data_IF_686639461341
#
_entry.id   IF_686639461341
#
_cell.length_a   1.000
_cell.length_b   1.000
_cell.length_c   1.000
_cell.angle_alpha   90.00
_cell.angle_beta   90.00
_cell.angle_gamma   90.00
#
_symmetry.space_group_name_H-M   'P 1'
#
loop_
_entity.id
_entity.type
_entity.pdbx_description
1 polymer ?
#
# COMPACT_ATOMS: atom_id res chain seq x y z
N UNK A 1 40.80 20.63 -39.22
CA UNK A 1 40.59 19.23 -38.87
C UNK A 1 41.08 18.83 -37.39
N UNK A 2 39.78 18.60 -37.00
CA UNK A 2 40.30 17.75 -35.80
C UNK A 2 39.94 18.73 -34.11
N UNK A 3 39.25 18.33 -33.11
CA UNK A 3 37.85 16.91 -33.37
C UNK A 3 36.75 17.27 -32.09
N UNK A 4 35.80 17.53 -32.51
CA UNK A 4 34.82 17.20 -31.22
C UNK A 4 34.93 16.47 -30.55
N UNK A 5 34.65 16.17 -29.01
CA UNK A 5 34.26 15.41 -28.29
C UNK A 5 33.21 15.72 -27.83
N UNK A 6 32.08 14.85 -28.31
CA UNK A 6 30.85 14.89 -27.91
C UNK A 6 30.45 13.17 -27.69
N UNK A 7 30.24 13.01 -26.30
CA UNK A 7 30.09 11.77 -26.04
C UNK A 7 30.76 11.35 -24.46
N UNK A 8 30.39 11.82 -23.23
CA UNK A 8 29.77 10.60 -22.59
C UNK A 8 29.39 11.36 -21.02
N UNK A 9 28.03 11.77 -21.24
CA UNK A 9 26.79 11.96 -20.19
C UNK A 9 25.43 11.56 -20.39
N UNK A 10 25.30 10.00 -20.81
CA UNK A 10 24.60 9.41 -20.45
C UNK A 10 24.32 8.15 -19.80
N UNK A 11 24.77 7.88 -18.59
CA UNK A 11 24.63 6.98 -17.92
C UNK A 11 24.36 6.94 -16.28
N UNK A 12 23.60 7.80 -15.86
CA UNK A 12 23.14 8.37 -14.59
C UNK A 12 21.82 8.71 -14.18
N UNK A 13 21.16 9.11 -15.47
CA UNK A 13 19.38 9.27 -15.41
C UNK A 13 18.62 8.35 -15.50
N UNK A 14 19.07 6.78 -15.55
CA UNK A 14 17.97 5.70 -15.10
C UNK A 14 17.19 5.75 -13.48
N UNK A 15 18.69 5.55 -12.66
CA UNK A 15 18.65 5.13 -11.32
C UNK A 15 17.67 6.52 -10.87
N UNK A 16 17.91 7.36 -11.07
CA UNK A 16 16.91 8.38 -10.82
C UNK A 16 15.23 8.24 -10.93
N UNK A 17 15.02 7.89 -12.09
CA UNK A 17 13.56 7.49 -12.69
C UNK A 17 12.70 6.65 -11.73
N UNK A 18 13.73 5.05 -11.55
CA UNK A 18 13.32 4.76 -10.37
C UNK A 18 12.56 4.08 -9.13
N UNK A 19 13.17 5.25 -8.87
CA UNK A 19 13.18 5.66 -6.98
C UNK A 19 12.06 6.83 -7.05
N UNK A 20 11.75 7.44 -8.19
CA UNK A 20 10.37 8.41 -8.38
C UNK A 20 9.49 7.35 -8.33
N UNK A 21 9.64 6.50 -9.63
CA UNK A 21 8.30 5.82 -10.01
C UNK A 21 7.56 5.12 -8.65
N UNK A 22 8.62 4.57 -7.88
CA UNK A 22 8.35 4.04 -6.88
C UNK A 22 7.60 4.84 -5.72
N UNK A 23 8.32 6.18 -5.68
CA UNK A 23 7.70 6.52 -4.72
C UNK A 23 6.33 7.56 -4.61
N UNK A 24 6.28 7.57 -6.10
CA UNK A 24 4.83 7.85 -6.64
C UNK A 24 3.87 7.19 -6.65
N UNK A 25 3.97 5.52 -6.63
CA UNK A 25 3.31 4.52 -6.10
C UNK A 25 3.11 4.28 -4.89
N UNK A 26 3.65 4.63 -3.88
CA UNK A 26 3.60 4.51 -2.41
C UNK A 26 2.51 5.36 -2.29
N UNK A 27 3.05 6.90 -2.78
CA UNK A 27 1.92 7.98 -2.33
C UNK A 27 0.53 7.99 -3.05
N UNK A 28 0.26 6.94 -4.10
CA UNK A 28 -0.93 6.90 -4.03
C UNK A 28 -1.87 5.61 -3.70
N UNK A 29 -1.02 4.75 -3.33
CA UNK A 29 -1.52 3.71 -2.31
C UNK A 29 -1.68 4.06 -0.95
N UNK A 30 -1.01 5.35 -0.24
CA UNK A 30 -1.38 5.92 0.99
C UNK A 30 -2.50 6.98 0.84
N UNK A 31 -2.64 7.53 -0.79
CA UNK A 31 -3.75 8.14 -1.06
C UNK A 31 -5.14 7.49 -0.96
N UNK A 32 -5.46 5.81 -1.91
CA UNK A 32 -5.88 4.83 -1.67
C UNK A 32 -6.47 4.60 -0.40
N UNK A 33 -5.69 4.23 0.54
CA UNK A 33 -5.37 3.83 2.00
C UNK A 33 -6.76 4.85 3.14
N UNK A 34 -6.10 6.49 2.31
CA UNK A 34 -6.42 7.78 2.99
C UNK A 34 -8.37 7.61 2.60
N UNK A 35 -8.56 7.71 1.28
CA UNK A 35 -10.10 7.55 0.63
C UNK A 35 -10.87 6.52 1.80
N UNK A 36 -10.03 4.59 1.87
CA UNK A 36 -11.17 4.02 2.33
C UNK A 36 -11.34 4.34 3.62
N UNK A 37 -10.38 5.02 4.62
CA UNK A 37 -10.32 5.48 5.63
C UNK A 37 -11.62 6.66 5.88
N UNK A 38 -11.96 7.40 5.22
CA UNK A 38 -12.48 8.36 4.65
C UNK A 38 -13.65 7.64 4.73
N UNK A 39 -14.32 6.52 3.88
CA UNK A 39 -15.45 5.70 3.94
C UNK A 39 -15.52 5.33 5.05
N UNK A 40 -15.04 4.37 6.04
CA UNK A 40 -15.07 4.57 7.28
C UNK A 40 -15.67 5.54 8.26
N UNK A 41 -15.14 6.63 8.18
CA UNK A 41 -15.80 7.70 8.71
C UNK A 41 -17.07 7.95 8.62
N UNK A 42 -17.25 8.36 7.01
CA UNK A 42 -18.72 8.26 7.07
C UNK A 42 -19.77 7.43 7.37
N UNK A 43 -19.50 5.91 7.27
CA UNK A 43 -20.12 5.08 7.43
C UNK A 43 -20.30 5.09 9.28
N UNK A 44 -19.02 5.50 10.01
CA UNK A 44 -20.06 6.07 11.26
C UNK A 44 -20.73 6.99 11.55
N UNK A 45 -20.69 8.22 10.63
CA UNK A 45 -21.93 9.08 10.38
C UNK A 45 -22.70 8.95 10.47
N UNK A 46 -23.14 8.15 9.47
CA UNK A 46 -24.60 7.31 8.73
C UNK A 46 -25.00 6.31 10.25
N UNK A 47 -23.96 5.90 11.02
CA UNK A 47 -24.37 4.67 12.15
C UNK A 47 -24.56 5.59 13.13
N UNK A 48 -24.20 6.54 13.47
CA UNK A 48 -24.77 8.07 14.32
C UNK A 48 -26.19 7.95 14.20
N UNK A 49 -26.20 8.81 12.86
CA UNK A 49 -27.72 9.35 12.68
C UNK A 49 -28.74 7.88 13.21
N UNK A 50 -28.48 6.59 12.29
CA UNK A 50 -29.14 5.50 12.58
C UNK A 50 -29.71 5.34 14.01
N UNK A 51 -28.60 5.47 14.93
CA UNK A 51 -28.86 5.34 16.22
C UNK A 51 -29.66 6.32 16.75
N UNK A 52 -29.59 7.48 16.64
CA UNK A 52 -30.58 8.86 16.78
C UNK A 52 -31.63 8.65 16.73
N UNK A 53 -31.93 8.37 14.85
CA UNK A 53 -33.29 7.72 14.92
C UNK A 53 -34.13 6.85 15.78
N UNK A 54 -33.38 5.67 15.95
CA UNK A 54 -33.87 4.61 17.06
C UNK A 54 -34.03 5.16 18.44
N UNK A 55 -33.53 6.29 18.74
CA UNK A 55 -33.79 6.62 20.12
C UNK A 55 -35.21 7.17 19.21
N UNK A 56 -35.50 8.25 18.57
CA UNK A 56 -36.49 8.75 18.42
C UNK A 56 -38.01 7.93 17.97
N UNK A 57 -37.66 7.04 17.36
CA UNK A 57 -38.46 5.84 16.87
C UNK A 57 -38.97 5.09 18.37
N UNK A 58 -38.15 5.20 19.60
CA UNK A 58 -38.64 4.01 20.86
C UNK A 58 -39.05 4.70 21.98
N UNK A 59 -38.22 5.89 22.04
CA UNK A 59 -38.14 6.48 23.32
C UNK A 59 -38.57 7.83 23.45
N UNK A 60 -38.76 8.92 22.29
CA UNK A 60 -39.31 10.14 22.22
C UNK A 60 -40.42 10.29 21.20
N UNK A 61 -40.47 9.69 20.37
CA UNK A 61 -41.85 9.19 19.92
C UNK A 61 -42.14 10.54 19.06
N UNK A 62 -40.94 10.98 18.50
CA UNK A 62 -41.14 11.95 17.27
C UNK A 62 -40.04 12.00 16.19
N UNK A 63 -40.12 10.89 15.54
CA UNK A 63 -38.81 10.56 14.78
C UNK A 63 -38.89 11.21 12.98
N UNK A 64 -37.79 12.24 13.04
CA UNK A 64 -37.38 12.79 11.68
C UNK A 64 -37.09 12.12 10.95
N UNK A 65 -37.58 11.52 9.70
CA UNK A 65 -37.90 10.96 8.89
C UNK A 65 -36.47 12.02 7.78
N UNK A 66 -37.24 13.15 7.79
CA UNK A 66 -36.68 14.05 6.73
C UNK A 66 -35.59 14.22 6.97
N UNK A 67 -34.95 14.58 8.29
CA UNK A 67 -33.53 14.87 8.67
C UNK A 67 -32.92 13.98 8.38
N UNK A 68 -33.08 12.53 8.60
CA UNK A 68 -32.65 11.34 8.99
C UNK A 68 -31.56 11.00 7.02
N UNK A 69 -33.14 10.98 6.80
CA UNK A 69 -32.66 10.69 5.14
C UNK A 69 -31.69 11.21 4.53
N UNK A 70 -31.76 13.35 4.82
CA UNK A 70 -30.94 13.97 4.21
C UNK A 70 -29.53 13.64 4.61
N UNK A 71 -29.03 13.28 5.91
CA UNK A 71 -27.86 12.94 6.24
C UNK A 71 -27.63 11.86 5.88
N UNK A 72 -28.31 10.41 5.67
CA UNK A 72 -27.79 9.65 5.28
C UNK A 72 -27.45 9.66 3.73
N UNK A 73 -28.45 10.20 2.72
CA UNK A 73 -28.17 10.42 1.29
C UNK A 73 -26.97 10.84 1.32
N UNK A 74 -26.67 11.89 1.91
CA UNK A 74 -25.42 13.02 1.89
C UNK A 74 -23.81 12.32 2.29
N UNK A 75 -24.18 11.74 2.94
CA UNK A 75 -23.10 10.72 3.45
C UNK A 75 -22.73 9.19 2.87
N UNK A 76 -23.48 8.45 2.54
CA UNK A 76 -23.64 7.81 1.40
C UNK A 76 -23.10 8.01 0.26
N UNK A 77 -23.29 8.99 -0.40
CA UNK A 77 -23.32 9.76 -1.47
C UNK A 77 -21.74 10.31 -1.67
N UNK A 78 -21.14 10.64 -0.38
CA UNK A 78 -19.73 10.59 -0.01
C UNK A 78 -19.01 9.89 -0.04
N UNK A 79 -19.46 8.39 0.90
CA UNK A 79 -18.73 7.37 0.67
C UNK A 79 -18.81 6.99 -1.09
N UNK A 80 -19.44 6.94 -2.30
CA UNK A 80 -18.93 7.08 -3.56
C UNK A 80 -18.24 7.59 -4.37
N UNK A 81 -18.28 8.63 -3.85
CA UNK A 81 -17.20 9.82 -4.40
C UNK A 81 -15.60 8.92 -3.76
N UNK A 82 -15.42 8.46 -2.64
CA UNK A 82 -14.48 8.03 -2.13
C UNK A 82 -14.08 6.54 -2.77
N UNK A 83 -15.25 6.10 -3.13
CA UNK A 83 -14.70 4.43 -3.91
C UNK A 83 -14.40 5.17 -5.00
N UNK A 84 -14.42 6.13 -6.33
CA UNK A 84 -14.04 6.44 -7.32
C UNK A 84 -12.33 6.61 -6.92
N UNK A 85 -12.40 7.72 -5.47
CA UNK A 85 -10.87 7.91 -5.48
C UNK A 85 -10.03 6.46 -5.13
N UNK A 86 -10.58 5.81 -4.21
CA UNK A 86 -9.72 4.16 -4.30
C UNK A 86 -9.38 3.85 -5.40
N UNK A 87 -10.67 3.53 -6.05
CA UNK A 87 -10.13 2.85 -7.69
C UNK A 87 -9.33 3.73 -8.93
N UNK A 88 -9.21 5.47 -8.77
CA UNK A 88 -8.44 6.05 -9.61
C UNK A 88 -6.86 6.24 -8.67
N UNK A 89 -6.57 5.98 -7.34
CA UNK A 89 -5.46 6.13 -6.64
C UNK A 89 -5.06 4.63 -6.72
N UNK A 90 -5.48 3.23 -6.36
CA UNK A 90 -4.85 2.41 -6.99
C UNK A 90 -4.45 2.14 -8.46
N UNK A 91 -5.00 2.34 -9.80
CA UNK A 91 -4.84 2.52 -11.20
C UNK A 91 -3.54 3.44 -11.23
N UNK A 92 -3.64 4.51 -10.68
CA UNK A 92 -2.26 5.54 -10.92
C UNK A 92 -1.19 4.86 -10.47
N UNK A 93 -1.21 3.97 -9.07
CA UNK A 93 -0.46 3.43 -8.37
C UNK A 93 0.22 2.62 -9.17
N UNK A 94 -0.68 1.44 -9.47
CA UNK A 94 -0.16 0.31 -10.43
C UNK A 94 0.56 0.75 -12.07
N UNK A 95 0.02 1.81 -12.69
CA UNK A 95 0.87 2.45 -13.91
C UNK A 95 2.35 2.97 -13.83
N UNK A 96 2.49 3.68 -12.17
CA UNK A 96 3.56 4.35 -12.30
C UNK A 96 4.60 2.93 -11.44
N UNK A 97 4.16 1.99 -11.09
CA UNK A 97 4.93 0.98 -10.39
C UNK A 97 5.96 0.24 -11.11
N UNK A 98 6.96 0.22 -10.85
CA UNK A 98 8.29 -0.64 -11.79
C UNK A 98 8.29 -1.79 -10.91
N UNK A 99 7.80 -2.29 -9.68
CA UNK A 99 7.35 -3.49 -9.53
C UNK A 99 6.28 -3.80 -9.82
N UNK A 100 5.67 -4.79 -10.69
CA UNK A 100 4.21 -5.20 -11.04
C UNK A 100 3.21 -5.87 -10.11
N UNK A 101 2.45 -5.14 -9.98
CA UNK A 101 1.40 -5.56 -8.57
C UNK A 101 -0.38 -6.07 -9.02
N UNK A 102 -1.13 -6.60 -8.38
CA UNK A 102 -2.15 -6.88 -9.08
C UNK A 102 -3.50 -6.09 -8.16
N UNK A 103 -4.76 -5.61 -8.90
CA UNK A 103 -5.62 -5.25 -7.76
C UNK A 103 -6.91 -5.88 -7.76
N UNK A 104 -7.02 -7.23 -8.44
CA UNK A 104 -7.99 -8.47 -8.83
C UNK A 104 -8.51 -8.46 -7.83
N UNK A 105 -8.01 -8.42 -6.52
CA UNK A 105 -8.50 -8.94 -4.56
C UNK A 105 -9.25 -7.83 -4.50
N UNK A 106 -8.67 -6.48 -5.07
CA UNK A 106 -9.51 -5.10 -4.28
C UNK A 106 -11.05 -4.93 -5.33
N UNK A 107 -10.98 -4.86 -6.47
CA UNK A 107 -12.03 -5.08 -7.04
C UNK A 107 -13.24 -5.47 -6.78
N UNK A 108 -13.55 -6.30 -6.12
CA UNK A 108 -14.16 -7.38 -5.94
C UNK A 108 -15.23 -5.96 -4.55
N UNK A 109 -14.12 -6.26 -3.75
CA UNK A 109 -14.47 -5.51 -2.09
C UNK A 109 -15.44 -3.78 -3.01
N UNK A 110 -14.14 -3.30 -3.31
CA UNK A 110 -15.11 -2.05 -3.84
C UNK A 110 -16.46 -2.37 -4.81
N UNK A 111 -16.60 -3.41 -5.95
CA UNK A 111 -17.84 -3.34 -5.99
C UNK A 111 -19.29 -3.61 -4.83
N UNK A 112 -18.44 -4.31 -3.88
CA UNK A 112 -19.46 -4.48 -2.66
C UNK A 112 -20.19 -2.98 -2.56
N UNK A 113 -18.38 -2.49 -1.90
CA UNK A 113 -18.85 -0.80 -1.28
C UNK A 113 -20.25 0.08 -2.24
N UNK A 114 -19.90 -0.35 -3.35
CA UNK A 114 -21.34 0.74 -4.22
C UNK A 114 -22.29 -0.36 -3.98
N UNK A 115 -22.78 -2.14 -4.11
CA UNK A 115 -23.77 -2.43 -3.73
C UNK A 115 -24.08 -1.96 -2.33
N UNK A 116 -23.25 -1.61 -1.43
CA UNK A 116 -24.05 -1.59 0.03
C UNK A 116 -24.46 -0.10 0.22
N UNK A 117 -24.10 1.10 -0.85
CA UNK A 117 -24.73 2.34 -0.81
C UNK A 117 -25.69 2.03 -1.34
N UNK A 118 -26.44 1.12 -2.61
CA UNK A 118 -27.38 1.28 -3.12
C UNK A 118 -28.43 1.09 -2.02
N UNK A 119 -28.16 -0.46 -1.06
CA UNK A 119 -28.73 -0.94 -0.04
C UNK A 119 -29.39 0.11 1.14
N UNK A 120 -28.27 0.80 1.04
CA UNK A 120 -28.79 1.83 2.01
C UNK A 120 -29.54 3.04 1.84
N UNK A 121 -29.56 3.13 0.38
CA UNK A 121 -30.24 4.41 -0.55
C UNK A 121 -32.33 3.62 -0.50
N UNK A 122 -32.10 2.60 -0.78
CA UNK A 122 -33.35 1.71 -0.43
C UNK A 122 -33.50 1.63 0.80
N UNK A 123 -33.02 1.56 1.74
CA UNK A 123 -33.61 1.21 2.93
C UNK A 123 -33.48 2.94 4.12
N UNK A 124 -33.27 3.71 3.41
CA UNK A 124 -33.41 5.18 3.47
C UNK A 124 -34.92 5.14 3.08
N UNK A 125 -35.01 5.23 1.81
CA UNK A 125 -36.68 5.48 1.15
C UNK A 125 -37.91 4.73 2.20
N UNK A 126 -37.69 3.51 2.10
CA UNK A 126 -38.43 2.67 2.60
C UNK A 126 -38.44 2.92 4.48
N UNK A 127 -37.18 3.44 5.47
CA UNK A 127 -37.28 4.23 6.45
C UNK A 127 -38.20 5.47 6.56
N UNK A 128 -38.07 6.39 5.47
CA UNK A 128 -38.58 7.38 5.28
C UNK A 128 -40.64 7.14 5.22
N UNK A 129 -40.98 6.01 4.61
CA UNK A 129 -41.87 5.86 4.21
C UNK A 129 -42.77 5.00 5.45
N UNK A 130 -41.78 4.03 5.75
CA UNK A 130 -42.32 3.15 6.86
C UNK A 130 -42.60 4.67 8.23
N UNK A 131 -41.97 5.80 8.62
CA UNK A 131 -41.95 6.62 9.47
C UNK A 131 -43.46 7.44 9.20
N UNK A 132 -43.44 7.98 7.94
CA UNK A 132 -44.39 8.91 7.45
C UNK A 132 -45.82 8.35 7.07
N UNK A 133 -45.99 6.73 7.17
CA UNK A 133 -47.27 5.96 7.55
C UNK A 133 -47.41 5.75 8.69
N UNK A 134 -46.93 6.13 9.93
CA UNK A 134 -47.19 5.47 11.20
C UNK A 134 -46.70 4.17 11.45
N UNK A 135 -45.88 3.70 10.83
CA UNK A 135 -45.61 2.11 11.05
C UNK A 135 -44.19 1.97 11.91
N UNK A 136 -43.90 2.66 12.89
CA UNK A 136 -43.25 2.25 14.32
C UNK A 136 -42.24 1.16 13.67
N UNK A 137 -43.20 -0.03 14.01
CA UNK A 137 -42.73 -1.48 14.13
C UNK A 137 -41.79 -1.40 12.93
N UNK A 138 -42.68 -1.39 11.77
CA UNK A 138 -41.29 -1.64 10.43
C UNK A 138 -39.99 -0.78 10.72
N UNK A 139 -40.32 0.38 10.93
CA UNK A 139 -39.06 1.41 11.06
C UNK A 139 -38.41 1.08 12.08
N UNK A 140 -38.78 0.30 13.37
CA UNK A 140 -37.82 -0.10 14.16
C UNK A 140 -37.08 -1.43 13.47
N UNK A 141 -37.40 -2.34 12.74
CA UNK A 141 -36.94 -3.55 12.06
C UNK A 141 -36.16 -2.90 11.15
N UNK A 142 -36.55 -2.27 10.04
CA UNK A 142 -35.16 -1.16 9.24
C UNK A 142 -33.93 -0.73 10.11
N UNK A 143 -34.11 -0.66 11.37
CA UNK A 143 -32.66 -0.02 11.97
C UNK A 143 -31.80 -1.55 12.11
N UNK A 144 -32.12 -2.48 12.07
CA UNK A 144 -31.12 -4.04 11.86
C UNK A 144 -30.10 -3.95 10.92
N UNK A 145 -31.77 -3.95 9.44
CA UNK A 145 -30.95 -4.20 8.27
C UNK A 145 -29.81 -2.84 7.67
N UNK A 146 -29.94 -1.91 8.71
CA UNK A 146 -28.83 -0.55 8.23
C UNK A 146 -27.91 -1.09 8.83
N UNK A 147 -27.88 -1.51 10.42
CA UNK A 147 -26.67 -1.86 11.50
C UNK A 147 -25.71 -2.88 10.25
N UNK A 148 -26.60 -3.84 9.66
CA UNK A 148 -25.69 -4.83 8.90
C UNK A 148 -25.17 -4.47 7.37
N UNK A 149 -25.57 -3.48 7.04
CA UNK A 149 -24.92 -3.09 6.12
C UNK A 149 -24.12 -2.27 6.23
N UNK A 150 -24.47 -1.32 7.09
CA UNK A 150 -22.97 -0.36 7.52
C UNK A 150 -21.96 -1.44 7.97
N UNK A 151 -22.61 -2.50 9.18
CA UNK A 151 -21.14 -3.26 9.10
C UNK A 151 -20.10 -4.24 8.34
N UNK A 152 -20.93 -4.56 6.95
CA UNK A 152 -20.62 -5.18 6.02
C UNK A 152 -19.51 -3.99 5.61
N UNK A 153 -20.36 -2.39 5.44
CA UNK A 153 -19.35 -1.55 4.09
C UNK A 153 -18.01 -1.43 4.82
N UNK A 154 -17.88 -1.74 6.51
CA UNK A 154 -17.10 -0.97 7.56
C UNK A 154 -16.04 -2.07 7.35
N UNK A 155 -16.21 -3.28 7.52
CA UNK A 155 -15.85 -4.57 7.66
C UNK A 155 -14.60 -4.55 5.60
N UNK A 156 -15.88 -4.73 4.97
CA UNK A 156 -15.29 -4.49 3.91
C UNK A 156 -13.61 -2.99 3.22
N UNK A 157 -14.14 -2.08 4.03
CA UNK A 157 -13.11 -0.70 3.82
C UNK A 157 -11.97 -1.51 4.45
N UNK A 158 -12.30 -1.95 5.64
CA UNK A 158 -10.79 -2.53 6.48
C UNK A 158 -10.03 -3.60 5.66
N UNK A 159 -11.12 -4.49 4.90
CA UNK A 159 -10.24 -5.70 3.91
C UNK A 159 -9.93 -4.64 2.72
N UNK A 160 -9.95 -3.59 2.19
CA UNK A 160 -9.46 -3.02 0.94
C UNK A 160 -7.97 -2.73 1.89
N UNK A 161 -7.99 -2.06 2.87
CA UNK A 161 -6.86 -0.81 3.76
C UNK A 161 -5.68 -2.66 3.95
N UNK A 162 -6.43 -3.66 3.89
CA UNK A 162 -5.30 -4.78 4.14
C UNK A 162 -5.05 -5.60 3.11
N UNK A 163 -5.40 -5.12 1.91
CA UNK A 163 -4.78 -5.56 0.47
C UNK A 163 -3.98 -4.56 -0.30
N UNK A 164 -4.70 -3.22 -0.08
CA UNK A 164 -3.57 -2.40 -0.38
C UNK A 164 -2.05 -2.41 0.35
N UNK A 165 -2.35 -2.83 1.62
CA UNK A 165 -1.07 -2.36 2.76
C UNK A 165 0.02 -3.73 2.21
N UNK A 166 -0.79 -4.76 1.83
CA UNK A 166 -0.11 -6.29 1.25
C UNK A 166 0.73 -5.87 0.26
N UNK A 167 0.46 -5.31 -0.65
CA UNK A 167 0.25 -4.11 -2.14
C UNK A 167 1.82 -3.53 -1.47
N UNK A 168 1.47 -2.83 -0.54
CA UNK A 168 2.59 -1.60 -0.37
C UNK A 168 3.79 -2.48 0.71
N UNK A 169 3.66 -3.90 0.69
CA UNK A 169 5.06 -4.58 1.44
C UNK A 169 5.58 -5.23 -0.04
N UNK A 170 4.85 -5.62 -0.85
CA UNK A 170 5.35 -6.47 -2.11
C UNK A 170 5.85 -6.02 -2.65
N UNK A 171 5.96 -4.54 -2.63
CA UNK A 171 6.54 -3.69 -3.82
C UNK A 171 7.23 -2.70 -2.91
N UNK A 172 7.74 -2.98 -1.72
CA UNK A 172 8.75 -2.62 -0.76
C UNK A 172 10.15 -2.34 -1.21
N UNK A 173 11.03 -1.30 -1.81
CA UNK A 173 12.39 -0.97 -2.02
C UNK A 173 13.51 -1.28 -0.77
N UNK A 174 14.26 -2.21 -0.70
CA UNK A 174 15.12 -2.33 0.37
C UNK A 174 16.32 -1.36 0.07
N UNK A 175 17.00 -0.99 1.47
CA UNK A 175 18.37 -1.01 1.77
C UNK A 175 19.38 -1.82 2.29
N UNK A 176 20.05 -2.35 1.42
CA UNK A 176 21.21 -3.06 1.58
C UNK A 176 22.85 -2.98 1.50
N UNK A 177 23.18 -3.04 3.03
CA UNK A 177 24.71 -3.38 3.11
C UNK A 177 25.42 -4.50 3.11
N UNK A 178 26.46 -4.50 2.37
CA UNK A 178 27.57 -5.31 2.85
C UNK A 178 28.59 -5.00 4.30
N UNK A 179 28.82 -6.07 4.74
CA UNK A 179 29.52 -6.09 5.37
C UNK A 179 30.26 -7.01 5.18
N UNK A 180 32.14 -7.05 5.02
CA UNK A 180 33.28 -8.20 5.04
C UNK A 180 33.45 -8.73 6.34
N UNK A 181 33.20 -9.84 6.52
CA UNK A 181 33.66 -10.57 8.13
C UNK A 181 35.01 -12.05 7.18
N UNK A 182 35.59 -11.94 8.46
CA UNK A 182 36.21 -13.33 8.60
C UNK A 182 35.50 -14.60 8.88
N UNK A 183 36.99 -15.12 8.95
CA UNK A 183 36.17 -16.89 8.65
C UNK A 183 35.17 -16.78 10.30
N UNK A 184 35.60 -16.36 11.10
CA UNK A 184 34.71 -16.51 12.21
C UNK A 184 33.20 -15.65 12.46
N UNK A 185 33.52 -14.63 11.73
CA UNK A 185 32.20 -13.97 11.54
C UNK A 185 32.57 -12.47 11.81
N UNK A 186 33.99 -12.51 12.11
CA UNK A 186 33.97 -10.64 12.55
C UNK A 186 34.54 -9.62 11.57
N UNK A 187 33.70 -8.18 11.81
CA UNK A 187 34.02 -7.54 11.22
C UNK A 187 35.31 -7.32 10.71
N UNK A 188 35.35 -7.46 8.84
CA UNK A 188 36.98 -6.92 8.74
C UNK A 188 36.73 -6.08 7.41
N UNK A 189 37.76 -5.30 6.67
CA UNK A 189 37.62 -4.55 5.40
C UNK A 189 38.55 -5.04 4.15
N UNK A 190 37.38 -4.84 3.31
CA UNK A 190 37.52 -5.44 1.77
C UNK A 190 37.42 -4.49 1.04
N UNK A 191 38.59 -4.05 0.00
CA UNK A 191 38.71 -2.88 -0.64
C UNK A 191 38.38 -3.10 -2.12
N UNK A 192 38.45 -4.03 -2.92
CA UNK A 192 38.26 -4.31 -4.14
C UNK A 192 36.48 -3.98 -4.42
N UNK A 193 36.03 -3.59 -4.04
CA UNK A 193 34.53 -3.16 -4.18
C UNK A 193 33.60 -4.09 -4.51
N UNK A 194 31.87 -3.99 -4.61
CA UNK A 194 31.41 -4.57 -4.09
C UNK A 194 30.21 -4.56 -5.39
N UNK A 195 29.53 -5.63 -5.53
CA UNK A 195 28.07 -5.56 -6.29
C UNK A 195 27.28 -6.48 -6.12
N UNK A 196 25.83 -6.26 -6.93
CA UNK A 196 24.69 -7.60 -6.65
C UNK A 196 24.33 -7.73 -8.00
N UNK A 197 23.98 -8.75 -8.17
CA UNK A 197 23.15 -9.03 -9.37
C UNK A 197 21.94 -9.74 -9.24
N UNK A 198 21.15 -9.16 -9.95
CA UNK A 198 19.34 -9.33 -9.56
C UNK A 198 19.29 -10.51 -11.24
N UNK A 199 19.23 -12.16 -9.82
CA UNK A 199 19.08 -13.25 -10.93
C UNK A 199 17.76 -13.25 -11.89
N UNK A 200 16.90 -12.38 -11.80
CA UNK A 200 15.52 -12.79 -12.00
C UNK A 200 15.76 -11.97 -13.65
N UNK A 201 16.34 -10.45 -13.39
CA UNK A 201 16.23 -9.43 -14.96
C UNK A 201 17.75 -9.82 -15.43
N UNK A 202 18.52 -10.07 -14.88
CA UNK A 202 20.61 -10.34 -15.16
C UNK A 202 21.26 -9.14 -14.86
N UNK A 203 20.66 -8.12 -13.97
CA UNK A 203 21.10 -7.38 -14.16
C UNK A 203 22.14 -6.66 -13.08
N UNK A 204 23.43 -6.41 -12.98
CA UNK A 204 24.40 -6.11 -12.12
C UNK A 204 24.66 -4.37 -11.55
N UNK A 205 24.13 -4.14 -10.00
CA UNK A 205 24.04 -3.16 -10.13
C UNK A 205 25.48 -3.15 -8.87
N UNK A 206 25.58 -1.47 -8.41
CA UNK A 206 26.69 -1.61 -7.35
C UNK A 206 26.12 -0.13 -6.40
N UNK A 207 27.25 -0.40 -5.78
CA UNK A 207 26.80 0.58 -4.64
C UNK A 207 26.91 1.97 -4.88
N UNK A 208 26.25 2.93 -4.14
CA UNK A 208 25.54 4.14 -4.05
C UNK A 208 26.18 5.05 -3.16
N UNK A 209 26.91 4.63 -1.89
CA UNK A 209 27.27 5.30 -1.19
C UNK A 209 28.80 4.95 -0.99
N UNK A 210 29.37 6.56 -0.51
CA UNK A 210 30.77 6.98 -0.43
C UNK A 210 31.54 5.65 -0.17
N UNK A 211 31.64 4.93 0.92
CA UNK A 211 32.10 3.48 1.48
C UNK A 211 31.97 2.58 0.62
N UNK A 212 31.20 2.56 -0.56
CA UNK A 212 31.29 1.67 -1.96
C UNK A 212 30.65 -0.02 -1.44
N UNK A 213 29.85 0.41 -0.12
CA UNK A 213 29.12 -0.92 0.40
C UNK A 213 27.78 -0.98 0.67
N UNK A 214 26.93 -0.18 0.49
CA UNK A 214 25.76 0.09 0.35
C UNK A 214 24.80 0.15 -1.01
N UNK A 215 23.84 -0.15 -0.88
CA UNK A 215 22.40 -0.10 -2.18
C UNK A 215 21.37 0.86 -1.81
N UNK A 216 20.84 1.39 -2.32
CA UNK A 216 19.51 2.03 -1.80
C UNK A 216 18.55 1.74 -2.85
N UNK A 217 17.44 1.59 -2.39
CA UNK A 217 16.35 1.47 -3.36
C UNK A 217 16.38 0.35 -3.89
N UNK A 218 16.71 -0.75 -3.43
CA UNK A 218 16.73 -2.15 -4.20
C UNK A 218 15.38 -3.01 -4.33
N UNK A 219 14.82 -3.13 -5.92
CA UNK A 219 13.47 -3.81 -5.40
C UNK A 219 13.28 -5.50 -5.04
N UNK A 220 12.55 -5.63 -4.51
CA UNK A 220 11.78 -6.66 -3.98
C UNK A 220 12.31 -7.85 -5.12
N UNK A 221 13.19 -8.88 -4.75
CA UNK A 221 13.96 -9.74 -5.66
C UNK A 221 14.93 -10.48 -5.31
N UNK A 222 15.61 -11.42 -5.96
CA UNK A 222 16.88 -12.95 -5.61
C UNK A 222 17.69 -11.92 -6.48
N UNK A 223 18.91 -11.52 -5.05
CA UNK A 223 19.93 -11.06 -5.46
C UNK A 223 21.15 -12.03 -5.43
N UNK A 224 21.90 -12.02 -5.79
CA UNK A 224 23.74 -12.44 -5.75
C UNK A 224 24.22 -11.12 -5.36
N UNK A 225 25.02 -11.54 -3.69
CA UNK A 225 25.51 -10.41 -3.93
C UNK A 225 26.87 -10.80 -3.49
N UNK A 226 28.07 -9.92 -3.91
CA UNK A 226 29.45 -10.75 -4.60
C UNK A 226 30.41 -9.06 -4.66
N UNK A 227 31.83 -9.84 -4.36
CA UNK A 227 33.11 -8.73 -5.02
C UNK A 227 33.32 -9.08 -5.66
N UNK A 228 34.54 -8.08 -6.60
CA UNK A 228 35.88 -8.60 -7.08
C UNK A 228 36.43 -9.04 -6.37
N UNK A 229 37.47 -9.56 -6.95
CA UNK A 229 38.50 -10.71 -7.00
C UNK A 229 39.66 -9.68 -6.93
N UNK A 230 40.60 -9.62 -5.99
CA UNK A 230 41.82 -9.33 -5.53
C UNK A 230 43.07 -10.18 -6.54
N UNK A 231 43.84 -9.97 -6.04
CA UNK A 231 44.98 -10.99 -6.79
C UNK A 231 45.57 -12.08 -6.17
N UNK A 232 44.93 -12.17 -5.00
CA UNK A 232 44.97 -13.58 -3.83
C UNK A 232 44.05 -13.17 -2.95
N UNK A 233 43.25 -12.14 -3.10
CA UNK A 233 42.18 -11.95 -1.87
C UNK A 233 40.37 -11.86 -2.28
N UNK A 234 39.75 -12.75 -2.51
CA UNK A 234 38.02 -12.43 -2.20
C UNK A 234 37.36 -12.49 -1.52
N UNK A 235 35.96 -12.17 -1.89
CA UNK A 235 34.94 -12.52 -0.90
C UNK A 235 34.40 -13.92 -1.27
N UNK A 236 33.41 -14.49 -0.20
CA UNK A 236 32.43 -15.09 -0.75
C UNK A 236 31.01 -14.68 -1.55
N UNK A 237 30.38 -15.30 -2.25
CA UNK A 237 29.02 -14.79 -2.78
C UNK A 237 27.95 -15.57 -1.97
N UNK A 238 27.17 -14.21 -1.95
CA UNK A 238 25.52 -14.31 -1.39
C UNK A 238 24.50 -14.55 -2.00
N UNK A 239 23.50 -15.34 -1.81
CA UNK A 239 22.09 -15.15 -2.52
C UNK A 239 21.30 -14.96 -1.20
N UNK A 240 20.36 -13.98 -1.65
CA UNK A 240 19.40 -13.39 -0.95
C UNK A 240 18.06 -13.09 -1.65
N UNK A 241 16.99 -13.53 -0.82
CA UNK A 241 15.79 -12.85 -1.48
C UNK A 241 15.25 -12.23 -0.73
N UNK A 242 14.62 -10.46 -1.20
CA UNK A 242 14.93 -9.12 -0.37
C UNK A 242 13.67 -9.75 0.42
N UNK A 243 13.34 -9.25 1.91
CA UNK A 243 12.34 -9.04 2.33
C UNK A 243 11.93 -8.70 3.51
N UNK A 244 11.16 -8.19 4.06
CA UNK A 244 11.16 -7.20 5.59
C UNK A 244 11.59 -8.12 6.78
N UNK A 245 11.98 -9.31 6.40
CA UNK A 245 12.08 -10.04 7.85
C UNK A 245 13.62 -10.17 7.81
N UNK A 246 14.45 -9.58 7.14
CA UNK A 246 15.62 -9.40 7.00
C UNK A 246 16.18 -7.79 7.39
N UNK A 247 14.86 -6.92 7.27
CA UNK A 247 15.56 -5.53 8.05
C UNK A 247 16.12 -5.72 9.48
N UNK A 248 17.10 -5.06 9.86
CA UNK A 248 17.43 -4.87 11.16
C UNK A 248 16.42 -3.09 11.31
N UNK A 249 16.49 -3.25 12.89
CA UNK A 249 15.95 -1.98 13.20
C UNK A 249 15.50 -1.05 12.56
N UNK A 250 16.85 -0.69 11.69
CA UNK A 250 17.48 0.66 10.79
C UNK A 250 16.54 0.56 9.60
N UNK A 251 15.80 -0.65 9.39
CA UNK A 251 15.42 -0.49 7.84
C UNK A 251 16.26 -1.13 7.24
N UNK A 252 17.70 -1.84 7.26
CA UNK A 252 18.89 -1.94 6.53
C UNK A 252 18.63 -3.69 6.48
N UNK A 253 19.05 -3.88 5.17
CA UNK A 253 19.48 -5.62 5.02
C UNK A 253 20.98 -5.65 5.57
N UNK A 254 21.37 -6.11 6.20
CA UNK A 254 23.23 -6.84 6.39
C UNK A 254 23.02 -7.99 5.47
N UNK A 255 24.23 -7.52 4.96
CA UNK A 255 24.56 -9.20 3.80
C UNK A 255 26.56 -8.75 4.48
N UNK A 256 26.66 -10.65 5.47
CA UNK A 256 28.17 -10.60 5.14
C UNK A 256 27.98 -11.46 4.54
N UNK A 257 29.82 -11.38 3.69
CA UNK A 257 30.50 -11.77 3.13
C UNK A 257 32.09 -11.86 3.76
N UNK A 258 32.12 -12.81 3.54
CA UNK A 258 33.92 -14.16 4.32
C UNK A 258 34.79 -13.40 3.38
N UNK A 259 35.55 -12.62 3.90
CA UNK A 259 37.10 -12.58 3.38
C UNK A 259 37.83 -13.69 3.09
N UNK A 260 38.79 -13.78 2.28
CA UNK A 260 39.58 -14.68 1.69
C UNK A 260 40.99 -14.15 1.09
N UNK A 261 41.94 -15.06 1.41
CA UNK A 261 42.88 -14.47 1.13
C UNK A 261 44.13 -15.32 0.90
N UNK A 262 45.41 -15.76 -0.23
CA UNK A 262 45.90 -17.01 0.15
C UNK A 262 47.59 -16.35 0.47
#
# INVERSE_FOLDING_TARGET
>A
MKKIILFALVLSIFSIKESVAQLITQQNLDYAIQSTENVQEEVSIVNEAVNQLGKELTILGNPNATAFATKVNYHVNMVQDFVDEINNYIAIASNNSTVPFSALEITPLVNSLLSFNDELLVLTNNMSTAINNGNTNTAINLLADFRTTLNAQNNTATNIINQIEAIKQAIKPFNVCIQAVDNNGNPTTYTAGFYCHNTTTGEYLYPDNQEGTCFTSLEPGNYTFDSYDDYFCGTSSKNITLSRSLENENGIIVVNLVVWCE
#
